data_IF_787441932474
#
_entry.id   IF_787441932474
#
_cell.length_a   1.000
_cell.length_b   1.000
_cell.length_c   1.000
_cell.angle_alpha   90.00
_cell.angle_beta   90.00
_cell.angle_gamma   90.00
#
_symmetry.space_group_name_H-M   'P 1'
#
loop_
_entity.id
_entity.type
_entity.pdbx_description
1 polymer ?
#
# COMPACT_ATOMS: atom_id res chain seq x y z
N UNK A 1 25.52 67.70 -49.06
CA UNK A 1 26.13 66.44 -49.00
C UNK A 1 25.40 65.10 -48.92
N UNK A 2 24.77 64.01 -49.55
CA UNK A 2 25.65 63.89 -50.51
C UNK A 2 24.39 62.86 -51.01
N UNK A 3 24.05 61.68 -52.12
CA UNK A 3 23.15 60.49 -52.71
C UNK A 3 23.84 59.81 -52.65
N UNK A 4 22.80 58.62 -52.62
CA UNK A 4 22.89 57.32 -53.36
C UNK A 4 22.14 55.74 -52.50
N UNK A 5 20.69 55.72 -53.11
CA UNK A 5 20.23 55.06 -54.07
C UNK A 5 21.27 53.38 -54.04
N UNK A 6 20.34 52.38 -53.84
CA UNK A 6 20.17 51.12 -54.30
C UNK A 6 19.14 50.29 -54.39
N UNK A 7 19.28 49.47 -55.41
CA UNK A 7 17.39 48.44 -55.85
C UNK A 7 17.86 47.13 -55.65
N UNK A 8 17.20 46.30 -55.40
CA UNK A 8 16.99 45.20 -56.17
C UNK A 8 16.11 43.94 -55.36
N UNK A 9 15.43 43.30 -56.35
CA UNK A 9 14.26 42.11 -56.06
C UNK A 9 14.67 40.99 -55.89
N UNK A 10 13.85 39.84 -55.42
CA UNK A 10 13.55 38.80 -56.00
C UNK A 10 12.53 38.05 -55.29
N UNK A 11 11.51 37.64 -55.40
CA UNK A 11 10.55 36.70 -55.25
C UNK A 11 11.22 35.16 -55.47
N UNK A 12 10.81 34.22 -54.41
CA UNK A 12 10.44 32.72 -54.91
C UNK A 12 9.24 32.64 -53.82
N UNK A 13 8.30 31.91 -54.12
CA UNK A 13 6.98 31.00 -53.19
C UNK A 13 7.79 29.71 -53.72
N UNK A 14 7.78 29.16 -52.17
CA UNK A 14 7.67 27.65 -52.00
C UNK A 14 6.63 27.17 -51.10
N UNK A 15 5.72 25.93 -51.89
CA UNK A 15 4.79 25.07 -51.46
C UNK A 15 4.96 24.26 -50.07
N UNK A 16 3.99 24.11 -49.26
CA UNK A 16 3.88 23.58 -48.35
C UNK A 16 3.02 22.95 -48.58
N UNK A 17 3.90 21.45 -48.57
CA UNK A 17 3.29 20.05 -48.35
C UNK A 17 2.91 19.49 -47.11
N UNK A 18 1.53 19.13 -46.76
CA UNK A 18 0.94 18.49 -45.46
C UNK A 18 1.43 16.99 -45.45
N UNK A 19 2.41 16.35 -44.19
CA UNK A 19 2.80 15.69 -44.50
C UNK A 19 1.29 14.82 -43.47
N UNK A 20 1.14 13.90 -43.95
CA UNK A 20 0.11 12.68 -43.60
C UNK A 20 0.72 12.17 -42.30
N UNK A 21 -0.19 12.65 -41.06
CA UNK A 21 0.48 11.37 -39.94
C UNK A 21 -0.48 10.38 -39.52
N UNK A 22 -0.09 9.21 -40.05
CA UNK A 22 -0.82 7.71 -39.17
C UNK A 22 -0.58 7.74 -38.05
N UNK A 23 -1.77 8.06 -37.65
CA UNK A 23 -1.92 7.65 -36.36
C UNK A 23 -2.38 6.17 -36.15
N UNK A 24 -1.08 5.35 -35.34
CA UNK A 24 -0.97 3.78 -35.15
C UNK A 24 -1.72 4.05 -33.40
N UNK A 25 -2.91 3.57 -33.82
CA UNK A 25 -3.60 3.44 -32.42
C UNK A 25 -3.28 1.77 -31.99
N UNK A 26 -2.61 2.34 -30.74
CA UNK A 26 -1.57 1.12 -30.13
C UNK A 26 -2.82 1.07 -29.00
N UNK A 27 -3.73 -0.21 -29.17
CA UNK A 27 -4.18 -0.65 -28.47
C UNK A 27 -3.58 -1.17 -26.26
N UNK A 28 -3.17 -0.17 -26.02
CA UNK A 28 -2.79 -0.32 -24.50
C UNK A 28 -3.84 -1.49 -23.74
N UNK A 29 -3.05 -2.28 -23.54
CA UNK A 29 -3.37 -3.69 -22.39
C UNK A 29 -4.15 -2.54 -21.47
N UNK A 30 -5.58 -2.01 -21.29
CA UNK A 30 -6.01 -2.19 -20.01
C UNK A 30 -5.40 -2.72 -19.07
N UNK A 31 -4.35 -2.93 -18.13
CA UNK A 31 -4.06 -3.94 -16.92
C UNK A 31 -5.52 -3.89 -16.02
N UNK A 32 -6.25 -4.52 -15.42
CA UNK A 32 -7.15 -4.10 -14.98
C UNK A 32 -6.51 -3.68 -13.34
N UNK A 33 -6.93 -2.57 -12.94
CA UNK A 33 -6.27 -1.95 -11.59
C UNK A 33 -6.98 -3.03 -10.16
N UNK A 34 -6.00 -3.64 -9.72
CA UNK A 34 -6.70 -4.61 -9.00
C UNK A 34 -6.59 -3.23 -7.20
N UNK A 35 -7.78 -3.32 -7.16
CA UNK A 35 -8.91 -2.50 -6.18
C UNK A 35 -8.05 -3.38 -4.56
N UNK A 36 -7.21 -2.48 -4.01
CA UNK A 36 -6.42 -2.74 -3.09
C UNK A 36 -7.55 -2.79 -2.23
N UNK A 37 -7.79 -3.52 -0.95
CA UNK A 37 -8.84 -4.28 -0.24
C UNK A 37 -8.23 -4.25 1.38
N UNK A 38 -9.35 -3.15 2.15
CA UNK A 38 -8.72 -3.15 3.49
C UNK A 38 -8.55 -4.33 4.47
N UNK A 39 -7.17 -4.46 4.45
CA UNK A 39 -6.54 -5.63 5.99
C UNK A 39 -7.20 -5.74 7.22
N UNK A 40 -7.29 -4.75 7.37
CA UNK A 40 -8.06 -4.23 8.67
C UNK A 40 -9.66 -4.84 9.16
N UNK A 41 -9.72 -5.72 10.20
CA UNK A 41 -10.97 -5.97 10.27
C UNK A 41 -11.68 -5.42 10.54
N UNK A 42 -13.06 -5.75 9.80
CA UNK A 42 -14.24 -4.64 9.96
C UNK A 42 -15.62 -4.94 11.04
N UNK A 43 -14.56 -5.19 12.52
CA UNK A 43 -14.69 -5.51 13.43
C UNK A 43 -14.08 -5.13 14.99
N UNK A 44 -14.35 -4.32 15.68
CA UNK A 44 -13.68 -4.62 17.15
C UNK A 44 -13.02 -5.31 17.81
N UNK A 45 -12.26 -5.46 18.34
CA UNK A 45 -11.49 -6.37 19.49
C UNK A 45 -10.14 -6.78 19.33
N UNK A 46 -9.38 -7.83 19.66
CA UNK A 46 -7.99 -7.54 19.97
C UNK A 46 -7.55 -8.94 19.14
N UNK A 47 -5.94 -8.49 18.40
CA UNK A 47 -5.68 -9.18 16.94
C UNK A 47 -4.51 -9.68 18.00
N UNK A 48 -4.64 -11.19 17.56
CA UNK A 48 -3.00 -12.06 17.58
C UNK A 48 -1.79 -11.51 17.45
N UNK A 49 -1.06 -11.11 18.52
CA UNK A 49 0.26 -10.56 17.95
C UNK A 49 1.31 -11.53 18.57
N UNK A 50 1.06 -12.42 18.95
CA UNK A 50 1.87 -13.28 19.86
C UNK A 50 1.71 -13.71 21.42
N UNK A 51 0.84 -13.36 21.98
CA UNK A 51 0.44 -13.38 23.51
C UNK A 51 -0.36 -14.54 23.83
N UNK A 52 0.23 -15.27 24.49
CA UNK A 52 -0.99 -16.01 25.07
C UNK A 52 -2.19 -16.35 25.44
N UNK A 53 -2.50 -15.02 25.82
CA UNK A 53 -4.01 -14.92 26.20
C UNK A 53 -4.51 -13.50 25.62
N UNK A 54 -5.88 -13.51 25.25
CA UNK A 54 -6.51 -12.09 24.54
C UNK A 54 -6.92 -11.62 26.41
N UNK A 55 -7.16 -10.12 26.13
CA UNK A 55 -7.60 -9.32 26.98
C UNK A 55 -9.22 -9.44 27.40
N UNK A 56 -10.02 -9.31 28.56
CA UNK A 56 -11.38 -9.26 28.23
C UNK A 56 -11.47 -10.48 29.06
N UNK A 57 -13.12 -10.92 29.55
CA UNK A 57 -13.88 -11.65 29.62
C UNK A 57 -14.01 -12.52 28.97
N UNK A 58 -14.15 -14.17 28.44
CA UNK A 58 -14.45 -14.78 27.25
C UNK A 58 -14.37 -14.11 25.82
N UNK A 59 -12.79 -13.90 25.48
CA UNK A 59 -12.62 -13.32 24.88
C UNK A 59 -11.73 -14.24 23.36
N UNK A 60 -12.16 -14.15 22.54
CA UNK A 60 -11.56 -14.30 21.31
C UNK A 60 -10.57 -13.62 20.35
N UNK A 61 -9.78 -13.81 19.96
CA UNK A 61 -9.31 -12.87 18.90
C UNK A 61 -9.51 -12.59 17.69
N UNK A 62 -9.59 -11.51 16.93
CA UNK A 62 -10.10 -11.37 15.45
C UNK A 62 -9.37 -11.93 14.43
N UNK A 63 -10.61 -12.55 13.68
CA UNK A 63 -9.75 -13.17 12.28
C UNK A 63 -8.92 -12.19 11.62
N UNK A 64 -7.97 -12.68 11.00
CA UNK A 64 -7.82 -11.68 10.30
C UNK A 64 -7.83 -11.79 8.31
N UNK A 65 -7.54 -11.12 7.44
CA UNK A 65 -7.87 -11.71 6.33
C UNK A 65 -6.81 -12.67 5.68
N UNK A 66 -6.89 -13.29 5.03
CA UNK A 66 -6.08 -14.17 4.42
C UNK A 66 -5.22 -14.17 3.64
N UNK A 67 -4.75 -12.35 3.37
CA UNK A 67 -3.55 -12.38 3.11
C UNK A 67 -2.62 -11.61 4.51
N UNK A 68 -2.77 -11.40 5.13
CA UNK A 68 -2.07 -11.61 6.53
C UNK A 68 -1.93 -13.21 7.00
N UNK A 69 -0.38 -13.01 6.91
CA UNK A 69 -0.23 -14.80 7.39
C UNK A 69 -0.37 -14.43 9.06
N UNK A 70 0.89 -13.30 9.19
CA UNK A 70 1.15 -13.21 10.68
C UNK A 70 1.00 -12.00 11.46
N UNK A 71 0.82 -11.49 12.53
CA UNK A 71 1.39 -10.43 13.02
C UNK A 71 2.28 -10.72 13.97
N UNK A 72 3.45 -10.09 14.36
CA UNK A 72 4.21 -10.71 15.17
C UNK A 72 4.44 -9.08 16.41
N UNK A 73 3.77 -9.25 17.31
CA UNK A 73 4.54 -8.01 18.51
C UNK A 73 6.63 -8.07 18.72
N UNK A 74 7.21 -7.26 18.56
CA UNK A 74 8.49 -6.72 18.73
C UNK A 74 8.65 -5.96 19.76
N UNK A 75 9.45 -6.00 20.99
CA UNK A 75 10.04 -5.01 21.55
C UNK A 75 10.33 -3.59 21.10
N UNK A 76 9.40 -2.62 21.42
CA UNK A 76 9.70 -1.16 21.04
C UNK A 76 10.52 -0.53 21.76
N UNK A 77 11.79 0.03 20.95
CA UNK A 77 12.59 0.90 21.41
C UNK A 77 12.21 2.12 22.61
N UNK A 78 11.25 2.57 22.23
CA UNK A 78 11.06 3.78 23.22
C UNK A 78 10.16 2.96 24.64
N UNK A 79 9.62 2.22 24.69
CA UNK A 79 8.81 1.11 26.05
C UNK A 79 9.69 0.41 26.28
N UNK A 80 10.75 -0.15 25.67
CA UNK A 80 10.95 -1.53 26.07
C UNK A 80 10.39 -2.49 26.58
N UNK A 81 9.14 -2.81 25.79
CA UNK A 81 8.31 -3.75 25.82
C UNK A 81 7.60 -4.19 24.36
N UNK A 82 7.04 -4.91 24.85
CA UNK A 82 5.79 -5.35 23.80
C UNK A 82 4.52 -4.74 23.62
N UNK A 83 4.06 -4.92 22.49
CA UNK A 83 2.62 -3.74 22.57
C UNK A 83 1.92 -5.25 22.39
N UNK A 84 0.27 -5.24 22.67
CA UNK A 84 -0.69 -5.53 21.69
C UNK A 84 -1.38 -4.65 20.86
N UNK A 85 -1.95 -5.36 20.09
CA UNK A 85 -2.78 -5.01 18.96
C UNK A 85 -4.38 -5.01 19.19
N UNK A 86 -4.80 -3.50 18.64
CA UNK A 86 -6.36 -4.03 18.55
C UNK A 86 -7.13 -3.34 17.33
N UNK A 87 -8.53 -3.92 17.37
CA UNK A 87 -9.02 -2.58 16.15
C UNK A 87 -10.23 -2.36 17.32
N UNK A 88 -10.40 -0.82 16.25
CA UNK A 88 -11.60 -0.22 17.09
C UNK A 88 -11.81 1.11 16.20
N UNK A 89 -13.21 1.46 15.93
CA UNK A 89 -13.91 2.37 15.67
C UNK A 89 -13.92 3.51 16.30
N UNK A 90 -13.58 4.71 15.54
CA UNK A 90 -13.87 5.86 16.02
C UNK A 90 -15.66 6.16 16.31
N UNK A 91 -15.41 6.85 17.47
CA UNK A 91 -16.74 7.03 17.91
C UNK A 91 -17.82 5.63 19.15
N UNK A 92 -16.74 4.85 19.47
CA UNK A 92 -17.20 4.02 19.93
C UNK A 92 -16.36 3.78 21.60
N UNK A 93 -16.79 3.59 22.71
CA UNK A 93 -16.11 2.89 23.83
C UNK A 93 -15.70 1.29 24.05
N UNK A 94 -14.84 1.01 24.63
CA UNK A 94 -14.38 -0.59 24.41
C UNK A 94 -13.32 -0.68 26.03
N UNK A 95 -13.73 -1.56 25.89
CA UNK A 95 -12.79 -2.39 27.93
C UNK A 95 -12.32 -3.55 27.59
N UNK A 96 -11.08 -4.01 27.60
CA UNK A 96 -10.44 -5.11 27.25
C UNK A 96 -9.26 -5.33 28.94
N UNK A 97 -10.12 -5.90 29.62
CA UNK A 97 -9.29 -6.09 30.86
C UNK A 97 -8.88 -4.69 31.43
N UNK A 98 -7.65 -4.26 31.45
CA UNK A 98 -6.80 -2.87 31.64
C UNK A 98 -6.98 -1.78 30.56
N UNK A 99 -7.03 -2.44 29.53
CA UNK A 99 -6.80 -1.22 28.05
C UNK A 99 -8.68 -0.59 28.18
N UNK A 100 -8.90 0.62 27.92
CA UNK A 100 -9.48 1.36 27.89
C UNK A 100 -9.81 1.85 26.84
N UNK A 101 -10.48 1.75 25.83
CA UNK A 101 -10.70 2.75 24.44
C UNK A 101 -12.73 3.67 24.84
N UNK A 102 -12.39 5.09 24.59
CA UNK A 102 -13.26 6.30 24.83
C UNK A 102 -13.78 6.74 23.50
N UNK A 103 -15.11 6.74 23.51
CA UNK A 103 -15.96 7.37 22.00
C UNK A 103 -15.33 8.69 21.61
N UNK A 104 -14.31 9.56 22.37
CA UNK A 104 -13.71 10.09 22.33
C UNK A 104 -12.46 10.15 22.70
N UNK A 105 -11.49 9.78 21.88
CA UNK A 105 -9.83 9.69 22.49
C UNK A 105 -8.89 10.91 21.70
N UNK A 106 -8.33 11.71 22.49
CA UNK A 106 -7.59 12.93 21.93
C UNK A 106 -6.18 12.38 20.82
N UNK A 107 -6.51 12.13 19.73
CA UNK A 107 -5.87 12.27 18.49
C UNK A 107 -6.35 10.73 18.08
N UNK A 108 -7.75 10.39 18.58
CA UNK A 108 -8.30 8.73 17.75
C UNK A 108 -9.46 9.23 17.11
N UNK A 109 -10.15 10.64 16.77
CA UNK A 109 -11.62 10.40 16.53
C UNK A 109 -11.66 11.11 15.08
N UNK A 110 -11.67 10.69 13.78
CA UNK A 110 -12.13 11.49 12.52
C UNK A 110 -13.43 11.47 12.76
N UNK A 111 -13.95 10.80 13.16
CA UNK A 111 -15.59 10.61 13.47
C UNK A 111 -16.52 10.09 12.23
N UNK A 112 -15.67 9.66 11.64
CA UNK A 112 -16.03 8.84 10.08
C UNK A 112 -16.40 7.40 10.56
N UNK A 113 -16.11 6.52 11.87
CA UNK A 113 -16.50 5.29 11.96
C UNK A 113 -15.99 4.33 11.28
N UNK A 114 -14.50 4.55 10.71
CA UNK A 114 -14.13 3.94 10.33
C UNK A 114 -13.19 2.84 11.07
N UNK A 115 -12.71 1.97 11.06
CA UNK A 115 -12.30 0.65 11.74
C UNK A 115 -10.44 1.05 11.46
N UNK A 116 -9.53 0.94 12.64
CA UNK A 116 -8.21 1.41 12.80
C UNK A 116 -7.19 0.36 13.48
N UNK A 117 -6.44 -0.15 13.24
CA UNK A 117 -5.71 -0.77 14.16
C UNK A 117 -4.90 0.33 14.65
N UNK A 118 -5.12 -0.59 16.18
CA UNK A 118 -5.06 0.52 17.43
C UNK A 118 -3.75 -0.32 18.33
N UNK A 119 -1.90 0.29 18.20
CA UNK A 119 -1.64 -0.23 19.01
C UNK A 119 -1.71 -0.74 20.37
N UNK A 120 -1.30 -0.69 21.54
CA UNK A 120 -1.38 -0.13 22.59
C UNK A 120 0.20 -0.98 23.57
N UNK A 121 1.06 0.04 23.75
CA UNK A 121 1.81 -0.52 24.78
C UNK A 121 1.64 -1.02 25.96
N UNK A 122 2.20 -2.13 26.53
CA UNK A 122 1.51 -2.77 27.81
C UNK A 122 3.27 -2.82 28.72
N UNK A 123 2.77 -3.03 29.73
CA UNK A 123 3.73 -3.30 31.05
C UNK A 123 4.66 -4.67 30.55
N UNK A 124 5.86 -5.14 30.90
CA UNK A 124 6.03 -6.71 30.90
C UNK A 124 5.60 -7.64 31.10
N UNK A 125 4.71 -7.63 31.92
CA UNK A 125 3.51 -8.70 32.25
C UNK A 125 2.30 -8.91 31.25
N UNK A 126 2.57 -7.90 30.32
CA UNK A 126 1.59 -7.90 28.94
C UNK A 126 0.25 -7.93 28.95
N UNK A 127 -0.43 -7.87 30.47
CA UNK A 127 -1.46 -7.19 30.58
C UNK A 127 -2.17 -6.17 31.34
N UNK A 128 -1.13 -5.14 31.77
CA UNK A 128 -1.70 -3.53 32.15
C UNK A 128 -0.71 -2.99 31.15
N UNK A 129 -2.13 -1.77 30.86
CA UNK A 129 -1.15 -1.32 29.77
C UNK A 129 -0.03 0.20 30.62
N UNK A 130 1.17 0.13 29.61
CA UNK A 130 2.12 0.86 30.52
C UNK A 130 1.59 2.49 30.57
N UNK A 131 1.18 3.36 30.06
CA UNK A 131 0.62 4.58 30.67
C UNK A 131 -1.02 4.74 30.02
N UNK A 132 -1.58 5.76 30.68
CA UNK A 132 -3.19 5.99 30.26
C UNK A 132 -4.14 5.43 29.80
N UNK A 133 -3.59 4.23 30.54
CA UNK A 133 -4.40 2.97 30.54
C UNK A 133 -4.91 2.41 28.65
N UNK A 134 -4.30 2.41 27.89
CA UNK A 134 -3.67 2.07 26.65
C UNK A 134 -4.29 2.74 25.46
N UNK A 135 -4.30 4.46 26.19
CA UNK A 135 -4.37 5.57 25.41
C UNK A 135 -3.06 5.85 24.52
N UNK A 136 -1.73 4.90 24.73
CA UNK A 136 -0.82 5.85 24.38
C UNK A 136 -0.79 4.24 23.00
N UNK A 137 -1.04 4.94 22.05
CA UNK A 137 -1.21 4.54 20.52
C UNK A 137 0.49 4.26 20.03
N UNK A 138 1.16 3.15 20.94
CA UNK A 138 2.79 3.05 20.70
C UNK A 138 2.48 1.80 20.47
N UNK A 139 3.56 1.09 19.51
CA UNK A 139 4.06 -0.51 19.66
C UNK A 139 4.84 -0.21 17.97
N UNK A 140 5.49 -1.63 18.04
CA UNK A 140 6.00 -1.98 17.05
C UNK A 140 5.79 -3.14 16.59
N UNK A 141 5.54 -3.80 15.23
CA UNK A 141 4.84 -4.85 14.65
C UNK A 141 5.73 -5.09 13.61
N UNK A 142 5.63 -6.63 13.19
CA UNK A 142 5.65 -7.42 12.06
C UNK A 142 4.81 -7.57 11.65
N UNK A 143 4.35 -7.62 10.14
CA UNK A 143 3.47 -7.76 9.60
C UNK A 143 4.41 -8.70 8.56
N UNK A 144 3.16 -10.17 8.22
CA UNK A 144 3.73 -11.15 7.22
C UNK A 144 2.74 -11.52 6.54
N UNK A 145 2.80 -11.75 5.41
CA UNK A 145 1.91 -11.37 4.26
C UNK A 145 1.60 -12.71 3.57
N UNK A 146 0.61 -13.42 3.47
CA UNK A 146 0.56 -14.73 3.18
C UNK A 146 1.17 -15.14 1.52
N UNK A 147 1.40 -14.09 0.90
CA UNK A 147 2.30 -13.67 -0.53
C UNK A 147 2.37 -12.72 -0.88
N UNK A 148 3.06 -12.45 -1.63
CA UNK A 148 3.78 -11.08 -2.28
C UNK A 148 2.63 -10.09 -2.57
N UNK A 149 2.38 -8.96 -2.09
CA UNK A 149 1.63 -7.63 -2.22
C UNK A 149 2.06 -6.85 -3.40
N UNK A 150 1.55 -7.21 -4.24
CA UNK A 150 1.84 -5.85 -5.80
C UNK A 150 1.93 -4.04 -5.33
N UNK A 151 0.93 -4.04 -4.17
CA UNK A 151 0.58 -2.59 -4.03
C UNK A 151 0.26 -3.09 -2.16
N UNK A 152 1.20 -2.53 -1.32
CA UNK A 152 0.39 -2.25 -0.22
C UNK A 152 0.74 -0.37 0.63
N UNK A 153 -0.80 -0.07 0.79
CA UNK A 153 -1.21 0.96 1.43
C UNK A 153 -1.26 1.08 2.60
N UNK A 154 -0.39 1.70 3.07
CA UNK A 154 -0.25 2.32 4.68
C UNK A 154 -0.98 3.41 5.05
N UNK A 155 -2.10 3.70 5.90
CA UNK A 155 -2.57 5.02 6.29
C UNK A 155 -2.59 5.45 7.45
N UNK A 156 -1.83 6.26 7.96
CA UNK A 156 -1.14 6.96 9.17
C UNK A 156 -2.04 8.15 9.19
N UNK A 157 -2.77 7.57 10.40
CA UNK A 157 -3.86 8.87 11.37
C UNK A 157 -2.87 9.18 12.54
N UNK A 158 -3.03 10.41 12.56
CA UNK A 158 -2.40 11.10 13.72
C UNK A 158 -1.02 11.43 14.20
N UNK A 159 -0.17 11.49 13.16
CA UNK A 159 1.51 11.45 13.44
C UNK A 159 1.41 13.16 13.79
N UNK A 160 1.96 13.06 15.03
CA UNK A 160 2.16 14.34 15.34
C UNK A 160 3.96 15.10 15.73
N UNK A 161 4.64 13.68 15.99
CA UNK A 161 5.82 13.68 15.95
C UNK A 161 6.66 13.34 14.76
N UNK A 162 8.04 13.94 14.75
CA UNK A 162 8.78 13.79 13.67
C UNK A 162 9.91 12.29 14.12
N UNK A 163 9.73 11.72 13.39
CA UNK A 163 10.93 10.32 13.46
C UNK A 163 10.11 9.40 14.77
N UNK A 164 9.15 9.85 15.61
CA UNK A 164 8.61 8.62 16.04
C UNK A 164 8.18 7.81 15.27
N UNK A 165 7.58 7.48 14.08
CA UNK A 165 6.94 6.89 13.66
C UNK A 165 7.54 6.49 11.88
N UNK A 166 7.59 5.04 11.70
CA UNK A 166 8.89 4.74 10.78
C UNK A 166 8.16 3.11 10.14
N UNK A 167 8.48 3.05 9.27
CA UNK A 167 8.28 1.66 8.85
C UNK A 167 9.82 1.09 7.57
N UNK A 168 9.74 -0.60 7.72
CA UNK A 168 10.75 -1.37 6.98
C UNK A 168 10.30 -2.32 6.20
N UNK A 169 9.87 -2.43 5.05
CA UNK A 169 9.62 -3.77 4.20
C UNK A 169 10.86 -4.11 3.39
N UNK A 170 10.38 -5.31 3.26
CA UNK A 170 11.17 -6.65 2.14
C UNK A 170 10.15 -7.61 1.50
N UNK A 171 11.02 -7.72 0.62
CA UNK A 171 10.89 -8.75 -0.52
C UNK A 171 10.56 -10.45 0.44
N UNK A 172 9.97 -11.26 -0.61
CA UNK A 172 10.36 -12.96 -0.31
C UNK A 172 11.36 -13.10 -0.34
N UNK A 173 12.61 -13.03 -0.28
CA UNK A 173 14.45 -13.26 -0.03
C UNK A 173 14.49 -12.40 1.67
N UNK A 174 13.40 -11.98 2.14
CA UNK A 174 13.85 -10.94 3.22
C UNK A 174 14.71 -9.92 2.91
N UNK A 175 15.20 -9.33 1.71
CA UNK A 175 15.99 -8.23 1.60
C UNK A 175 15.04 -6.69 1.81
N UNK A 176 15.76 -6.18 2.26
CA UNK A 176 14.95 -4.62 2.71
C UNK A 176 14.98 -3.80 1.36
N UNK A 177 13.15 -3.79 1.03
CA UNK A 177 12.90 -3.12 -0.34
C UNK A 177 13.08 -1.56 -0.04
N UNK A 178 12.23 -1.05 1.29
CA UNK A 178 12.17 0.07 1.17
C UNK A 178 12.05 0.38 3.06
N UNK A 179 12.37 1.61 3.56
CA UNK A 179 12.09 2.14 4.74
C UNK A 179 12.37 3.52 4.88
N UNK A 180 11.40 4.22 5.38
CA UNK A 180 11.25 5.37 6.20
C UNK A 180 10.49 5.93 7.29
N UNK A 181 10.62 7.20 7.25
CA UNK A 181 10.12 7.63 8.73
C UNK A 181 8.73 8.28 8.37
N UNK A 182 7.37 8.64 9.67
CA UNK A 182 6.41 9.20 8.55
C UNK A 182 6.79 10.53 8.99
N UNK A 183 6.25 12.01 8.40
CA UNK A 183 6.66 13.18 8.60
C UNK A 183 5.64 13.30 9.93
N UNK A 184 5.76 14.41 10.35
CA UNK A 184 4.51 14.82 11.25
C UNK A 184 3.77 15.91 10.41
N UNK A 185 2.61 15.35 10.72
CA UNK A 185 0.87 16.10 10.18
C UNK A 185 0.44 17.22 11.08
N UNK A 186 -0.33 17.73 10.74
CA UNK A 186 -1.08 18.45 11.69
C UNK A 186 -2.25 17.12 12.27
N UNK A 187 -3.24 17.48 13.72
CA UNK A 187 -3.98 17.13 14.59
C UNK A 187 -4.92 16.65 13.30
N UNK A 188 -5.24 15.28 13.42
CA UNK A 188 -6.22 14.46 12.51
C UNK A 188 -6.20 14.21 11.40
N UNK A 189 -5.16 14.37 10.87
CA UNK A 189 -4.04 14.19 9.39
C UNK A 189 -4.20 12.80 9.13
N UNK A 190 -4.60 12.42 7.84
CA UNK A 190 -3.91 10.58 7.04
C UNK A 190 -2.72 10.96 6.58
N UNK A 191 -1.80 10.41 6.74
CA UNK A 191 -0.93 10.32 5.56
C UNK A 191 -1.03 8.69 4.99
N UNK A 192 -0.76 8.64 3.31
CA UNK A 192 -0.49 7.97 3.08
C UNK A 192 1.18 7.56 2.32
N UNK A 193 1.26 5.89 2.39
CA UNK A 193 2.66 5.55 2.16
C UNK A 193 2.64 3.84 1.18
N UNK A 194 2.54 4.43 0.05
CA UNK A 194 2.24 3.12 -0.72
C UNK A 194 3.88 2.54 -1.34
N UNK A 195 3.46 1.08 -1.23
CA UNK A 195 4.53 0.32 -0.94
C UNK A 195 4.78 -1.04 -2.39
N UNK A 196 5.47 -1.44 -3.02
CA UNK A 196 4.91 -2.75 -4.06
C UNK A 196 6.38 -3.34 -3.64
N UNK A 197 5.71 -4.77 -3.71
CA UNK A 197 6.53 -6.30 -3.72
C UNK A 197 6.31 -6.54 -2.43
N UNK A 198 5.99 -6.50 -1.69
CA UNK A 198 6.00 -6.02 -0.12
C UNK A 198 5.74 -8.27 0.09
N UNK A 199 6.45 -8.41 0.77
CA UNK A 199 6.20 -10.04 1.90
C UNK A 199 6.28 -9.94 3.26
N UNK A 200 7.06 -8.77 3.95
CA UNK A 200 6.87 -8.62 5.01
C UNK A 200 6.96 -7.04 5.35
N UNK A 201 6.23 -6.28 6.37
CA UNK A 201 6.90 -5.11 6.88
C UNK A 201 6.87 -4.48 8.42
N UNK A 202 7.72 -3.87 8.96
CA UNK A 202 7.60 -3.42 10.38
C UNK A 202 7.26 -1.98 10.25
N UNK A 203 5.99 -2.45 11.42
CA UNK A 203 5.77 -0.96 11.32
C UNK A 203 6.27 -0.35 12.63
N UNK A 204 6.79 0.81 13.15
CA UNK A 204 6.97 1.23 14.33
C UNK A 204 6.20 2.62 14.92
N UNK A 205 5.25 2.31 15.02
CA UNK A 205 3.95 3.22 15.80
C UNK A 205 4.07 4.00 17.00
N UNK A 206 4.34 5.17 16.73
CA UNK A 206 4.77 6.34 17.64
C UNK A 206 5.53 6.65 18.26
N UNK A 207 5.67 6.96 19.72
CA UNK A 207 6.84 7.15 20.45
C UNK A 207 6.74 7.32 21.89
N UNK A 208 7.06 6.60 22.81
CA UNK A 208 6.69 7.13 24.21
C UNK A 208 8.02 8.04 25.10
N UNK A 209 7.39 9.28 25.35
CA UNK A 209 7.99 10.34 26.11
C UNK A 209 7.80 10.13 27.65
N UNK A 210 8.50 9.46 28.35
CA UNK A 210 7.84 9.30 29.89
C UNK A 210 6.78 9.07 30.10
N UNK A 211 5.98 9.86 30.69
CA UNK A 211 4.41 9.32 31.26
C UNK A 211 3.66 9.76 30.07
N UNK A 212 3.71 10.59 28.53
CA UNK A 212 2.90 10.67 27.60
C UNK A 212 3.16 9.92 26.47
N UNK A 213 2.99 9.90 25.40
CA UNK A 213 3.83 10.11 23.86
C UNK A 213 2.72 10.82 22.97
N UNK A 214 2.77 10.14 21.89
CA UNK A 214 2.44 10.71 20.39
C UNK A 214 2.13 8.88 20.24
N UNK A 215 0.75 8.83 19.62
CA UNK A 215 0.33 7.75 19.23
C UNK A 215 0.00 7.77 18.09
N UNK A 216 0.03 6.74 17.66
CA UNK A 216 -0.66 6.33 15.54
C UNK A 216 -1.31 5.04 15.19
N UNK A 217 -2.57 5.26 15.05
CA UNK A 217 -3.58 4.23 14.41
C UNK A 217 -2.89 4.24 13.12
N UNK A 218 -3.09 2.72 12.20
CA UNK A 218 -3.17 2.68 11.19
C UNK A 218 -3.94 2.10 10.34
N UNK A 219 -4.21 2.39 9.25
CA UNK A 219 -5.30 1.09 8.20
C UNK A 219 -3.70 0.56 7.23
N UNK A 220 -4.02 -0.75 6.98
CA UNK A 220 -3.51 -1.17 5.75
C UNK A 220 -4.51 -2.06 4.48
N UNK A 221 -4.24 -1.43 3.86
CA UNK A 221 -4.83 -1.82 2.01
C UNK A 221 -3.79 -2.67 1.10
N UNK A 222 -3.94 -3.86 1.20
CA UNK A 222 -3.26 -4.64 0.44
C UNK A 222 -4.19 -5.16 -1.26
N UNK A 223 -3.32 -5.29 -2.53
CA UNK A 223 -3.79 -6.13 -3.64
C UNK A 223 -2.63 -7.32 -3.59
N UNK A 224 -3.30 -8.13 -3.53
CA UNK A 224 -2.63 -9.52 -4.23
C UNK A 224 -2.02 -9.34 -5.43
N UNK A 225 -0.70 -9.55 -5.54
CA UNK A 225 -0.09 -9.96 -6.67
C UNK A 225 -0.98 -10.89 -8.10
N UNK A 226 -1.49 -10.20 -8.62
CA UNK A 226 -2.03 -10.74 -10.04
C UNK A 226 -0.70 -10.93 -11.03
N UNK A 227 -0.76 -12.83 -11.00
CA UNK A 227 -0.05 -13.39 -11.65
C UNK A 227 0.36 -12.58 -13.36
N UNK A 228 1.11 -11.33 -13.26
CA UNK A 228 1.37 -11.18 -14.73
C UNK A 228 0.90 -11.46 -16.20
N UNK A 229 0.39 -11.28 -16.45
CA UNK A 229 -0.05 -11.98 -18.06
C UNK A 229 1.03 -12.22 -18.74
N UNK A 230 2.04 -12.53 -18.76
CA UNK A 230 3.73 -12.42 -19.47
C UNK A 230 4.25 -13.59 -18.99
N UNK A 231 4.06 -14.53 -19.86
CA UNK A 231 4.91 -15.86 -20.38
C UNK A 231 4.07 -17.56 -20.16
N UNK A 232 3.21 -17.24 -20.47
CA UNK A 232 2.90 -19.12 -20.76
C UNK A 232 3.94 -18.99 -22.24
N UNK A 233 5.27 -18.81 -22.21
CA UNK A 233 6.12 -20.06 -22.89
C UNK A 233 5.80 -20.97 -22.84
N UNK A 234 4.58 -21.81 -23.67
CA UNK A 234 4.70 -23.50 -23.85
C UNK A 234 3.02 -23.52 -24.26
N UNK A 235 2.79 -23.98 -25.20
CA UNK A 235 1.94 -24.89 -26.05
C UNK A 235 0.91 -24.06 -27.34
N UNK A 236 1.80 -24.31 -28.45
CA UNK A 236 0.83 -24.34 -29.43
C UNK A 236 1.77 -23.29 -30.37
N UNK A 237 3.01 -23.72 -31.59
CA UNK A 237 3.08 -23.21 -32.45
C UNK A 237 2.36 -23.70 -33.54
N UNK A 238 1.35 -23.57 -33.55
CA UNK A 238 0.57 -24.22 -35.21
C UNK A 238 0.86 -23.42 -35.98
N UNK A 239 2.02 -23.46 -36.86
CA UNK A 239 1.71 -23.23 -38.60
C UNK A 239 0.28 -23.52 -38.86
N UNK A 240 -0.41 -22.12 -39.80
CA UNK A 240 -1.67 -22.00 -40.64
C UNK A 240 -0.58 -21.33 -41.62
N UNK A 241 0.30 -21.92 -42.12
CA UNK A 241 0.66 -21.24 -43.97
C UNK A 241 -0.20 -22.44 -44.37
N UNK A 242 -0.93 -21.58 -45.22
CA UNK A 242 -1.82 -22.28 -46.00
C UNK A 242 -3.25 -21.40 -46.39
N UNK A 243 -2.44 -20.56 -48.00
CA UNK A 243 -3.86 -20.58 -48.96
C UNK A 243 -4.51 -19.60 -48.75
N UNK A 244 -4.34 -18.47 -49.62
CA UNK A 244 -5.00 -17.86 -50.78
C UNK A 244 -4.48 -16.93 -51.74
N UNK A 245 -3.46 -17.37 -52.47
CA UNK A 245 -2.72 -16.99 -53.69
C UNK A 245 -3.75 -17.12 -54.86
N UNK A 246 -4.55 -16.45 -55.27
CA UNK A 246 -5.51 -16.34 -56.41
C UNK A 246 -4.32 -15.95 -57.38
N UNK A 247 -3.84 -17.03 -58.11
CA UNK A 247 -3.06 -16.97 -59.59
C UNK A 247 -3.47 -17.58 -60.44
N UNK A 248 -4.34 -17.22 -61.14
CA UNK A 248 -4.96 -17.78 -62.63
C UNK A 248 -4.26 -19.04 -63.37
N UNK A 249 -5.16 -19.87 -63.64
CA UNK A 249 -5.25 -20.98 -64.60
C UNK A 249 -5.95 -20.29 -65.70
N UNK A 250 -5.50 -20.34 -66.55
CA UNK A 250 -5.67 -20.80 -68.10
C UNK A 250 -4.51 -21.13 -68.59
N UNK A 251 -4.22 -22.63 -69.16
CA UNK A 251 -3.55 -23.37 -69.93
C UNK A 251 -4.40 -23.26 -70.96
N UNK A 252 -3.41 -22.77 -72.61
CA UNK A 252 -3.58 -23.51 -73.79
C UNK A 252 -2.23 -24.22 -74.29
N UNK A 253 -2.40 -25.25 -74.68
CA UNK A 253 -1.13 -26.51 -74.83
C UNK A 253 -0.56 -25.50 -75.77
N UNK A 254 0.80 -26.43 -75.66
CA UNK A 254 1.59 -27.27 -76.56
C UNK A 254 2.09 -27.04 -78.00
N UNK A 255 3.30 -26.74 -78.27
CA UNK A 255 4.42 -27.14 -79.26
C UNK A 255 4.21 -27.64 -80.44
N UNK A 256 4.44 -26.84 -81.35
CA UNK A 256 5.69 -26.76 -82.70
C UNK A 256 6.16 -25.68 -82.98
#
# INVERSE_FOLDING_TARGET
MTTHSLIRSVQKVGYVVPILAASVMGVGAIAPEAQANSLVPQMEGEVYVGFDNCLGKDCSYLNLDSLIESIESLTDSSTQTKSRLFVDAAGSSNTYGGVKFRSQDIGTSDGSGDYWFRPVAMQQNGTTPLVEKGQLEVGTFRFTFSQILSDLTVNWFDTERQGGTSYTAFDADGNKIAAGTIAKGPNNNVQETTLTGVKSIILNLGERHGGTGDGVNFQIDGAAAVPEPGLMMGLGAFAVAGGLGLRKRQSDSTAA
#
